data_IF_546608534127
#
_entry.id   IF_546608534127
#
_cell.length_a   1.000
_cell.length_b   1.000
_cell.length_c   1.000
_cell.angle_alpha   90.00
_cell.angle_beta   90.00
_cell.angle_gamma   90.00
#
_symmetry.space_group_name_H-M   'P 1'
#
loop_
_entity.id
_entity.type
_entity.pdbx_description
1 polymer ?
#
# COMPACT_ATOMS: atom_id res chain seq x y z
N UNK A 1 13.88 -6.68 18.67
CA UNK A 1 13.34 -7.58 18.71
C UNK A 1 13.21 -8.65 19.70
N UNK A 2 14.47 -9.07 20.09
CA UNK A 2 14.54 -9.95 21.55
C UNK A 2 14.55 -8.99 23.08
N UNK A 3 14.88 -7.80 22.97
CA UNK A 3 14.70 -6.89 24.08
C UNK A 3 13.64 -6.75 24.39
N UNK A 4 12.46 -6.51 23.16
CA UNK A 4 11.27 -6.78 23.46
C UNK A 4 10.21 -8.08 23.74
N UNK A 5 11.13 -9.18 23.52
CA UNK A 5 10.67 -10.68 23.78
C UNK A 5 10.86 -11.20 25.24
N UNK A 6 12.45 -10.15 25.51
CA UNK A 6 12.75 -10.43 27.02
C UNK A 6 12.25 -9.25 28.15
N UNK A 7 11.46 -8.33 27.59
CA UNK A 7 10.33 -7.70 28.27
C UNK A 7 11.45 -6.04 28.89
N UNK A 8 12.19 -6.06 27.87
CA UNK A 8 13.66 -4.79 28.62
C UNK A 8 12.57 -4.08 27.71
N UNK A 9 11.88 -3.72 27.13
CA UNK A 9 11.10 -2.51 26.23
C UNK A 9 10.03 -1.86 26.70
N UNK A 10 9.56 -0.76 26.50
CA UNK A 10 8.08 -0.30 26.32
C UNK A 10 7.02 -2.07 25.72
N UNK A 11 5.64 -2.11 26.50
CA UNK A 11 4.60 -2.54 25.75
C UNK A 11 4.25 -2.12 24.22
N UNK A 12 3.39 -3.28 23.61
CA UNK A 12 2.95 -2.77 22.37
C UNK A 12 1.94 -1.53 22.62
N UNK A 13 1.37 -1.60 23.86
CA UNK A 13 0.24 -0.55 23.78
C UNK A 13 0.88 0.64 24.07
N UNK A 14 1.97 0.88 24.32
CA UNK A 14 2.67 2.22 25.01
C UNK A 14 3.35 2.54 23.72
N UNK A 15 4.06 1.44 22.57
CA UNK A 15 4.60 1.26 21.38
C UNK A 15 3.48 2.11 20.30
N UNK A 16 2.17 1.78 20.46
CA UNK A 16 1.25 2.01 19.54
C UNK A 16 0.63 3.57 19.94
N UNK A 17 0.25 3.68 21.09
CA UNK A 17 0.26 5.52 21.51
C UNK A 17 1.17 5.84 21.16
N UNK A 18 2.67 6.00 21.18
CA UNK A 18 3.40 7.14 20.81
C UNK A 18 3.33 6.78 18.89
N UNK A 19 3.41 6.38 18.52
CA UNK A 19 3.50 6.14 16.70
C UNK A 19 2.22 6.62 16.54
N UNK A 20 0.67 6.38 17.46
CA UNK A 20 -0.65 7.20 16.76
C UNK A 20 -0.39 8.59 17.10
N UNK A 21 0.17 8.93 18.62
CA UNK A 21 0.02 10.50 19.02
C UNK A 21 1.37 11.48 18.20
N UNK A 22 2.46 10.50 17.00
CA UNK A 22 3.25 10.92 16.55
C UNK A 22 2.42 11.03 14.66
N UNK A 23 1.24 10.46 14.82
CA UNK A 23 0.96 10.87 13.13
C UNK A 23 0.09 11.63 13.39
N UNK A 24 -0.78 11.83 14.42
CA UNK A 24 -1.58 12.79 14.42
C UNK A 24 -1.07 14.33 14.98
N UNK A 25 0.22 14.02 15.50
CA UNK A 25 0.72 15.35 15.57
C UNK A 25 1.30 15.97 14.61
N UNK A 26 1.49 15.48 13.14
CA UNK A 26 1.91 15.08 12.00
C UNK A 26 1.23 15.71 11.47
N UNK A 27 -0.20 15.23 11.04
CA UNK A 27 -1.31 15.40 10.24
C UNK A 27 -2.15 16.63 10.91
N UNK A 28 -1.59 17.33 11.67
CA UNK A 28 -2.46 18.65 12.41
C UNK A 28 -2.41 19.32 11.36
N UNK A 29 -3.81 19.73 10.55
CA UNK A 29 -3.76 21.40 10.11
C UNK A 29 -2.80 20.76 8.38
N UNK A 30 -3.40 18.96 8.19
CA UNK A 30 -3.09 19.05 7.23
C UNK A 30 -4.36 17.99 6.57
N UNK A 31 -4.95 18.00 5.26
CA UNK A 31 -5.82 17.47 4.22
C UNK A 31 -5.65 15.64 4.20
N UNK A 32 -4.21 15.48 4.05
CA UNK A 32 -4.01 14.18 3.78
C UNK A 32 -2.92 13.75 4.71
N UNK A 33 -2.35 12.62 5.21
CA UNK A 33 -1.51 12.32 5.33
C UNK A 33 -1.04 10.86 4.93
N UNK A 34 0.00 10.58 4.53
CA UNK A 34 0.55 9.45 3.47
C UNK A 34 1.13 8.71 5.06
N UNK A 35 1.38 7.56 5.19
CA UNK A 35 2.40 6.95 5.84
C UNK A 35 2.91 5.44 5.63
N UNK A 36 4.36 5.72 5.13
CA UNK A 36 4.96 4.88 4.46
C UNK A 36 5.50 3.59 5.72
N UNK A 37 4.55 2.88 5.52
CA UNK A 37 5.10 1.21 6.34
C UNK A 37 6.32 1.07 6.26
N UNK A 38 7.09 -0.02 6.51
CA UNK A 38 8.51 -0.53 6.36
C UNK A 38 8.33 -2.17 6.24
N UNK A 39 8.66 -2.37 5.14
CA UNK A 39 8.42 -4.10 4.24
C UNK A 39 7.26 -4.41 4.14
N UNK A 40 6.80 -5.53 4.40
CA UNK A 40 5.75 -6.10 4.19
C UNK A 40 4.42 -5.85 5.11
N UNK A 41 3.56 -6.24 4.96
CA UNK A 41 1.95 -5.56 6.40
C UNK A 41 2.29 -6.18 7.69
N UNK A 42 3.16 -7.23 7.97
CA UNK A 42 3.34 -8.19 8.85
C UNK A 42 4.38 -7.68 9.95
N UNK A 43 5.47 -6.88 9.42
CA UNK A 43 6.52 -5.83 9.47
C UNK A 43 5.92 -5.17 11.21
N UNK A 44 7.00 -5.48 12.48
CA UNK A 44 6.30 -5.18 13.44
C UNK A 44 5.39 -6.10 14.32
N UNK A 45 5.38 -6.94 14.16
CA UNK A 45 4.67 -8.31 14.44
C UNK A 45 5.23 -8.45 16.01
N UNK A 46 6.38 -8.26 15.70
CA UNK A 46 7.47 -9.06 16.78
C UNK A 46 7.19 -8.40 18.10
N UNK A 47 6.78 -7.15 17.97
CA UNK A 47 6.52 -6.04 19.36
C UNK A 47 5.39 -5.41 19.27
N UNK A 48 4.27 -6.14 18.46
CA UNK A 48 2.56 -6.06 18.88
C UNK A 48 2.16 -4.77 18.00
N UNK A 49 3.42 -4.07 17.70
CA UNK A 49 2.89 -3.23 16.52
C UNK A 49 2.65 -3.20 14.64
N UNK A 50 2.39 -3.96 14.01
CA UNK A 50 2.69 -4.13 12.61
C UNK A 50 1.99 -3.07 12.29
N UNK A 51 2.58 -2.55 10.51
CA UNK A 51 1.93 -2.18 10.14
C UNK A 51 -0.07 -2.11 9.76
N UNK A 52 -0.43 -2.93 9.98
CA UNK A 52 -1.78 -3.39 10.06
C UNK A 52 -2.55 -3.40 10.85
N UNK A 53 -1.47 -3.30 11.86
CA UNK A 53 -2.11 -2.56 13.50
C UNK A 53 -2.71 -1.22 13.85
N UNK A 54 -1.47 -0.80 13.09
CA UNK A 54 -1.35 0.73 12.68
C UNK A 54 -2.63 1.40 11.58
N UNK A 55 -3.03 0.75 10.63
CA UNK A 55 -3.35 0.73 9.82
C UNK A 55 -4.84 1.21 10.13
N UNK A 56 -5.38 -0.39 11.26
CA UNK A 56 -6.65 -0.56 11.86
C UNK A 56 -6.92 0.54 13.05
N UNK A 57 -6.06 1.01 13.70
CA UNK A 57 -5.81 2.13 14.69
C UNK A 57 -6.59 2.90 14.46
N UNK A 58 -6.06 3.58 12.82
CA UNK A 58 -6.41 5.10 12.38
C UNK A 58 -7.28 4.72 11.30
N UNK A 59 -8.27 3.53 11.38
CA UNK A 59 -8.94 3.13 9.53
C UNK A 59 -8.89 3.69 8.87
N UNK A 60 -7.25 3.39 8.60
CA UNK A 60 -6.76 4.01 7.02
C UNK A 60 -7.22 2.65 5.83
N UNK A 61 -7.25 3.78 5.06
CA UNK A 61 -7.59 2.76 3.51
C UNK A 61 -5.76 2.58 3.46
N UNK A 62 -5.58 1.10 3.29
CA UNK A 62 -3.95 0.67 2.66
C UNK A 62 -4.43 0.18 1.04
N UNK A 63 -2.73 1.19 0.47
CA UNK A 63 -2.31 0.76 -0.81
C UNK A 63 -1.48 0.07 -0.47
N UNK A 64 -1.57 -1.34 -0.75
CA UNK A 64 -0.49 -2.55 -0.84
C UNK A 64 0.01 -1.99 -2.26
N UNK A 65 1.60 -2.39 -2.15
CA UNK A 65 2.25 -2.27 -3.23
C UNK A 65 3.28 -3.47 -3.42
N UNK A 66 2.39 -4.80 -4.52
CA UNK A 66 2.75 -5.66 -4.95
C UNK A 66 3.96 -5.64 -5.27
N UNK A 67 4.78 -7.25 -5.81
CA UNK A 67 5.75 -7.14 -6.58
C UNK A 67 5.98 -7.53 -7.80
N UNK A 68 6.78 -7.68 -8.50
CA UNK A 68 6.35 -7.58 -10.10
C UNK A 68 6.54 -9.41 -10.93
N UNK A 69 6.22 -9.33 -11.94
CA UNK A 69 6.04 -10.56 -12.22
C UNK A 69 5.16 -11.44 -12.31
N UNK A 70 4.78 -12.60 -12.88
CA UNK A 70 3.32 -13.08 -12.45
C UNK A 70 3.03 -13.74 -10.57
N UNK A 71 3.73 -14.73 -10.83
CA UNK A 71 4.18 -15.49 -9.38
C UNK A 71 4.07 -14.72 -8.49
N UNK A 72 5.50 -13.83 -8.22
CA UNK A 72 5.72 -13.25 -7.43
C UNK A 72 4.57 -12.39 -6.83
N UNK A 73 3.83 -11.77 -7.86
CA UNK A 73 2.83 -10.70 -7.34
C UNK A 73 1.59 -11.50 -6.81
N UNK A 74 1.22 -12.39 -7.75
CA UNK A 74 0.04 -13.05 -6.68
C UNK A 74 0.26 -14.08 -5.79
N UNK A 75 1.86 -14.71 -5.33
CA UNK A 75 1.87 -15.64 -4.46
C UNK A 75 1.98 -14.22 -2.96
N UNK A 76 2.49 -13.04 -3.19
CA UNK A 76 3.12 -12.26 -1.98
C UNK A 76 1.30 -11.51 -2.21
N UNK A 77 0.99 -11.38 -3.05
CA UNK A 77 -0.37 -10.62 -2.70
C UNK A 77 -1.34 -11.46 -1.52
N UNK A 78 -1.86 -12.96 -2.06
CA UNK A 78 -2.40 -13.83 -1.35
C UNK A 78 -1.88 -13.58 -0.04
N UNK A 79 -0.35 -13.58 0.36
CA UNK A 79 -0.10 -14.11 1.36
C UNK A 79 -0.46 -12.73 2.73
N UNK A 80 0.17 -11.81 1.93
CA UNK A 80 0.07 -10.54 2.15
C UNK A 80 -1.64 -10.32 2.93
N UNK A 81 -2.16 -10.33 1.33
CA UNK A 81 -3.93 -9.81 1.85
C UNK A 81 -4.58 -10.55 2.80
N UNK A 82 -4.03 -12.16 2.73
CA UNK A 82 -4.96 -12.55 3.39
C UNK A 82 -4.82 -12.67 5.12
N UNK A 83 -3.41 -12.15 5.27
CA UNK A 83 -2.85 -11.48 6.71
C UNK A 83 -3.44 -10.54 7.15
N UNK A 84 -3.75 -9.54 6.20
CA UNK A 84 -4.33 -7.72 6.47
C UNK A 84 -5.69 -8.63 6.72
N UNK A 85 -6.59 -9.28 5.78
CA UNK A 85 -7.86 -9.35 5.95
C UNK A 85 -8.52 -10.42 7.32
N UNK A 86 -7.15 -11.24 7.79
CA UNK A 86 -7.48 -12.02 8.97
C UNK A 86 -7.43 -11.16 9.74
N UNK A 87 -7.05 -9.95 9.92
CA UNK A 87 -6.49 -8.58 10.70
C UNK A 87 -7.93 -8.09 10.64
N UNK A 88 -8.93 -7.97 10.00
CA UNK A 88 -9.93 -7.35 9.92
C UNK A 88 -9.87 -6.19 8.90
N UNK A 89 -8.38 -5.78 8.58
CA UNK A 89 -8.41 -4.93 7.51
C UNK A 89 -8.93 -5.23 6.26
N UNK A 90 -10.35 -4.66 5.91
CA UNK A 90 -10.95 -5.02 4.58
C UNK A 90 -10.58 -3.76 3.22
N UNK A 91 -10.03 -2.23 3.70
CA UNK A 91 -9.77 -1.19 2.70
C UNK A 91 -8.32 -1.16 2.33
N UNK A 92 -8.61 -2.35 1.08
CA UNK A 92 -6.73 -2.75 0.46
C UNK A 92 -7.41 -2.27 -0.74
N UNK A 93 -6.22 -1.42 -1.53
CA UNK A 93 -6.21 -1.49 -2.72
C UNK A 93 -4.97 -1.58 -3.53
N UNK A 94 -4.78 -2.69 -4.63
CA UNK A 94 -4.04 -2.80 -4.82
C UNK A 94 -2.75 -2.66 -6.16
N UNK A 95 -1.54 -1.99 -6.18
CA UNK A 95 -0.72 -1.21 -7.02
C UNK A 95 0.33 -2.10 -7.39
N UNK A 96 1.09 -2.98 -8.52
CA UNK A 96 1.94 -3.18 -8.84
C UNK A 96 3.25 -2.29 -9.48
N UNK A 97 3.96 -2.06 -8.62
CA UNK A 97 4.98 -1.64 -9.44
C UNK A 97 6.19 -1.20 -9.65
N UNK A 98 7.58 -0.94 -10.53
CA UNK A 98 8.44 -0.99 -11.22
C UNK A 98 8.45 -2.41 -11.65
N UNK A 99 7.00 -3.18 -12.45
CA UNK A 99 7.26 -3.42 -13.92
C UNK A 99 7.67 -3.64 -15.18
N UNK A 100 8.97 -4.09 -15.49
CA UNK A 100 9.54 -3.93 -16.76
C UNK A 100 8.51 -3.44 -18.03
N UNK A 101 8.53 -2.65 -18.59
CA UNK A 101 7.70 -2.35 -19.71
C UNK A 101 7.40 -3.97 -20.60
N UNK A 102 8.46 -4.40 -21.00
CA UNK A 102 8.40 -5.59 -21.90
C UNK A 102 7.11 -6.86 -21.15
N UNK A 103 7.29 -6.24 -19.63
CA UNK A 103 6.43 -7.50 -19.18
C UNK A 103 5.34 -7.03 -18.37
N UNK A 104 4.87 -5.74 -19.13
CA UNK A 104 3.90 -5.10 -18.53
C UNK A 104 2.16 -5.97 -18.91
N UNK A 105 2.19 -5.36 -20.31
CA UNK A 105 1.27 -6.50 -20.68
C UNK A 105 0.93 -7.89 -20.61
N UNK A 106 2.06 -8.37 -20.24
CA UNK A 106 1.65 -9.84 -19.93
C UNK A 106 1.52 -10.28 -18.53
N UNK A 107 1.78 -9.36 -17.58
CA UNK A 107 2.08 -9.22 -15.74
C UNK A 107 0.10 -8.40 -15.38
N UNK A 108 0.04 -8.03 -16.90
CA UNK A 108 -1.22 -7.27 -16.05
C UNK A 108 -2.26 -8.01 -16.85
N UNK A 109 -2.12 -8.68 -17.95
CA UNK A 109 -2.81 -10.10 -18.16
C UNK A 109 -3.61 -10.84 -17.00
N UNK A 110 -2.19 -11.90 -16.92
CA UNK A 110 -2.33 -12.67 -15.93
C UNK A 110 -3.02 -12.76 -14.71
N UNK A 111 -2.61 -11.61 -13.78
CA UNK A 111 -2.68 -11.63 -12.44
C UNK A 111 -4.33 -10.56 -12.22
N UNK A 112 -4.68 -10.14 -13.49
CA UNK A 112 -5.96 -9.62 -13.55
C UNK A 112 -6.96 -10.38 -13.54
N UNK A 113 -6.20 -11.64 -14.61
CA UNK A 113 -6.83 -12.70 -14.47
C UNK A 113 -7.30 -13.75 -13.41
N UNK A 114 -6.04 -14.06 -12.15
CA UNK A 114 -6.10 -15.07 -11.63
C UNK A 114 -6.48 -14.25 -10.48
N UNK A 115 -6.26 -12.99 -9.96
CA UNK A 115 -5.72 -12.45 -8.65
C UNK A 115 -7.42 -12.68 -8.09
N UNK A 116 -8.57 -12.30 -9.05
CA UNK A 116 -9.91 -11.92 -8.33
C UNK A 116 -10.34 -13.31 -8.02
N UNK A 117 -9.80 -14.36 -8.89
CA UNK A 117 -10.48 -16.01 -8.40
C UNK A 117 -10.05 -16.16 -6.92
N UNK A 118 -8.93 -16.00 -6.63
CA UNK A 118 -7.91 -16.33 -5.37
C UNK A 118 -8.61 -15.49 -3.68
N UNK A 119 -9.07 -14.12 -4.59
CA UNK A 119 -9.33 -12.72 -3.44
C UNK A 119 -10.37 -12.20 -4.30
N UNK A 120 -11.65 -12.47 -3.44
CA UNK A 120 -13.04 -11.93 -4.67
C UNK A 120 -12.69 -10.13 -4.25
N UNK A 121 -12.46 -10.05 -3.33
CA UNK A 121 -13.13 -8.95 -3.01
C UNK A 121 -12.05 -7.63 -2.61
N UNK A 122 -10.79 -8.41 -3.70
CA UNK A 122 -9.32 -7.20 -3.91
C UNK A 122 -10.07 -6.36 -4.56
N UNK A 123 -9.73 -5.09 -4.25
CA UNK A 123 -9.58 -3.46 -5.23
C UNK A 123 -8.43 -4.04 -5.40
N UNK A 124 -8.50 -4.05 -7.39
CA UNK A 124 -7.36 -4.02 -8.08
C UNK A 124 -7.05 -2.62 -8.24
N UNK A 125 -5.87 -1.33 -8.24
CA UNK A 125 -5.68 -0.17 -8.25
C UNK A 125 -5.37 0.11 -9.84
N UNK A 126 -4.24 -0.61 -10.24
CA UNK A 126 -3.46 -0.25 -11.55
C UNK A 126 -2.27 -1.22 -11.46
N UNK A 127 -1.18 -1.06 -12.66
CA UNK A 127 -0.25 -1.86 -13.07
C UNK A 127 1.15 -0.16 -13.17
N UNK A 128 2.01 0.15 -12.63
CA UNK A 128 2.95 1.17 -13.13
C UNK A 128 4.67 0.29 -13.49
N UNK A 129 4.46 0.90 -14.70
CA UNK A 129 5.92 0.17 -15.14
C UNK A 129 6.95 1.32 -14.76
N UNK A 130 8.57 0.22 -14.52
CA UNK A 130 9.95 0.84 -14.51
C UNK A 130 10.04 1.42 -15.49
N UNK A 131 9.58 2.67 -15.66
CA UNK A 131 10.56 3.71 -16.10
C UNK A 131 11.80 3.78 -15.55
N UNK A 132 13.11 3.90 -16.50
CA UNK A 132 14.73 3.91 -16.28
C UNK A 132 15.06 5.31 -15.56
N UNK A 133 14.18 6.34 -15.47
CA UNK A 133 14.67 7.61 -14.96
C UNK A 133 13.42 8.81 -14.81
N UNK A 134 12.57 8.15 -13.61
CA UNK A 134 11.94 8.70 -12.61
C UNK A 134 11.83 10.21 -12.57
N UNK A 135 13.18 10.38 -11.75
CA UNK A 135 13.73 11.48 -11.76
C UNK A 135 13.80 12.34 -13.05
N UNK A 136 14.09 12.14 -14.03
CA UNK A 136 14.10 12.94 -15.46
C UNK A 136 13.20 13.55 -16.12
N UNK A 137 11.90 11.91 -15.81
CA UNK A 137 11.02 12.20 -16.17
C UNK A 137 9.86 13.26 -15.48
N UNK A 138 9.75 13.72 -14.37
CA UNK A 138 9.28 14.26 -13.59
C UNK A 138 9.92 15.69 -13.23
N UNK A 139 11.37 15.89 -14.30
CA UNK A 139 12.04 16.77 -13.60
C UNK A 139 11.19 18.09 -14.26
N UNK A 140 11.09 19.47 -13.62
CA UNK A 140 10.36 20.32 -14.58
C UNK A 140 8.44 19.67 -14.67
N UNK A 141 8.30 18.65 -14.24
CA UNK A 141 6.88 18.99 -14.65
C UNK A 141 5.84 19.44 -13.41
N UNK A 142 5.22 19.23 -13.59
CA UNK A 142 4.09 20.15 -12.82
C UNK A 142 3.26 19.06 -12.07
N UNK A 143 2.44 19.42 -10.96
CA UNK A 143 1.68 18.40 -10.08
C UNK A 143 0.49 17.98 -10.76
N UNK A 144 -0.18 18.37 -11.98
CA UNK A 144 -0.88 17.92 -12.52
C UNK A 144 -0.45 17.14 -13.60
N UNK A 145 0.49 17.62 -14.02
CA UNK A 145 1.17 16.75 -15.38
C UNK A 145 1.62 14.98 -14.87
N UNK A 146 2.32 15.49 -13.51
CA UNK A 146 2.45 14.07 -12.89
C UNK A 146 1.11 12.95 -12.16
N UNK A 147 0.04 13.75 -12.29
CA UNK A 147 -1.63 13.12 -11.47
C UNK A 147 -1.37 12.71 -13.04
N UNK A 148 -1.75 13.18 -14.15
CA UNK A 148 -2.31 12.65 -15.49
C UNK A 148 -1.51 11.29 -16.03
N UNK A 149 -0.42 11.75 -15.57
CA UNK A 149 1.10 10.58 -16.06
C UNK A 149 0.34 9.32 -15.26
N UNK A 150 0.26 9.80 -13.71
CA UNK A 150 0.15 8.49 -12.85
C UNK A 150 -1.46 7.62 -13.07
N UNK A 151 -2.38 8.30 -13.95
CA UNK A 151 -4.07 8.20 -13.74
C UNK A 151 -3.53 7.46 -15.24
N UNK A 152 -2.98 7.22 -15.79
CA UNK A 152 -3.12 6.50 -16.97
C UNK A 152 -2.16 5.07 -16.79
N UNK A 153 -1.56 4.86 -15.32
CA UNK A 153 -1.19 3.41 -14.70
C UNK A 153 -1.98 3.02 -14.07
N UNK A 154 -3.18 4.05 -13.59
CA UNK A 154 -3.80 3.43 -12.23
C UNK A 154 -5.76 3.07 -12.45
N UNK A 155 -5.42 2.98 -14.28
CA UNK A 155 -6.70 2.70 -14.52
C UNK A 155 -7.50 1.12 -14.78
N UNK A 156 -7.90 1.48 -13.44
CA UNK A 156 -9.37 0.53 -13.31
C UNK A 156 -10.70 1.34 -13.06
N UNK A 157 -11.46 0.51 -13.33
CA UNK A 157 -12.84 1.21 -13.01
C UNK A 157 -13.27 2.31 -12.04
N UNK A 158 -12.40 2.69 -10.90
CA UNK A 158 -12.47 3.14 -9.85
C UNK A 158 -11.55 4.13 -10.03
N UNK A 159 -11.59 5.16 -10.33
CA UNK A 159 -10.49 6.59 -9.53
C UNK A 159 -10.54 6.38 -7.89
N UNK A 160 -9.07 6.31 -8.20
CA UNK A 160 -8.05 6.29 -6.77
C UNK A 160 -9.02 7.59 -6.00
N UNK A 161 -8.90 8.52 -5.99
CA UNK A 161 -9.31 9.62 -5.40
C UNK A 161 -10.99 8.90 -4.85
N UNK A 162 -11.61 8.74 -5.47
CA UNK A 162 -12.92 8.62 -4.81
C UNK A 162 -12.76 6.77 -4.27
N UNK A 163 -11.99 6.03 -4.64
CA UNK A 163 -11.61 4.60 -3.07
C UNK A 163 -10.83 5.43 -2.05
N UNK A 164 -9.77 6.46 -2.13
CA UNK A 164 -9.39 7.00 -1.06
C UNK A 164 -10.54 7.54 -0.33
N UNK A 165 -11.88 7.98 -0.76
CA UNK A 165 -12.65 9.22 0.00
C UNK A 165 -12.08 10.54 -0.46
N UNK A 166 -11.48 10.89 -0.78
CA UNK A 166 -11.18 11.90 -0.97
C UNK A 166 -11.56 12.63 -2.08
N UNK A 167 -12.49 13.70 -1.73
CA UNK A 167 -13.19 14.52 -2.25
C UNK A 167 -12.88 15.34 -3.49
N UNK A 168 -12.99 15.88 -4.21
CA UNK A 168 -12.83 16.83 -5.55
C UNK A 168 -12.61 18.23 -4.47
N UNK A 169 -12.18 19.09 -4.51
CA UNK A 169 -12.53 20.60 -3.47
C UNK A 169 -12.85 21.22 -5.20
#
# INVERSE_FOLDING_TARGET
SRDFIDGLTKRSDDLTADVLASIHCIGKDKDVVIIDGVGDPSVGSVVGVSNVDVALSLSCNVIFVGKPGIGAAIDNTVLCVSFMQNKGLNNIGIIYNKIPLSDLIEIKKYVTKRLPELLPELTLLGFVGKEQNLETLFQNKSSEEIAQWFSSYVNESILLCDWLGLKNS
#
